data_IF_107510703570
#
_entry.id   IF_107510703570
#
_cell.length_a   1.000
_cell.length_b   1.000
_cell.length_c   1.000
_cell.angle_alpha   90.00
_cell.angle_beta   90.00
_cell.angle_gamma   90.00
#
_symmetry.space_group_name_H-M   'P 1'
#
loop_
_entity.id
_entity.type
_entity.pdbx_description
1 polymer ?
#
# COMPACT_ATOMS: atom_id res chain seq x y z
N UNK A 1 40.84 5.43 -9.54
CA UNK A 1 40.01 4.99 -9.30
C UNK A 1 38.40 5.43 -9.97
N UNK A 2 37.63 4.62 -11.07
CA UNK A 2 36.33 4.79 -11.20
C UNK A 2 35.69 4.76 -9.85
N UNK A 3 34.64 6.27 -9.45
CA UNK A 3 33.70 5.96 -8.41
C UNK A 3 32.61 5.01 -9.11
N UNK A 4 32.58 4.15 -8.15
CA UNK A 4 31.57 3.64 -8.40
C UNK A 4 29.69 4.59 -8.11
N UNK A 5 28.97 4.01 -9.46
CA UNK A 5 27.93 4.73 -9.23
C UNK A 5 27.48 3.80 -8.02
N UNK A 6 26.57 5.54 -7.52
CA UNK A 6 25.44 4.74 -6.08
C UNK A 6 24.56 3.89 -6.72
N UNK A 7 23.96 2.98 -5.97
CA UNK A 7 22.79 2.27 -6.34
C UNK A 7 21.84 3.36 -5.79
N UNK A 8 20.68 3.44 -6.47
CA UNK A 8 19.45 4.50 -6.58
C UNK A 8 17.95 3.23 -5.92
N UNK A 9 17.62 3.48 -4.64
CA UNK A 9 16.42 2.61 -4.08
C UNK A 9 15.05 2.73 -3.53
N UNK A 10 14.67 2.22 -3.49
CA UNK A 10 13.32 2.55 -3.10
C UNK A 10 12.47 1.39 -2.00
N UNK A 11 11.54 2.12 -1.63
CA UNK A 11 10.15 0.63 -1.04
C UNK A 11 9.09 1.50 -1.62
N UNK A 12 8.58 0.44 -1.76
CA UNK A 12 7.28 0.26 -2.53
C UNK A 12 6.43 -0.37 -1.71
N UNK A 13 4.83 -0.57 -1.60
CA UNK A 13 3.87 -1.35 -1.35
C UNK A 13 3.04 -1.41 -2.50
N UNK A 14 2.73 -2.82 -3.17
CA UNK A 14 2.61 -3.18 -4.21
C UNK A 14 1.23 -4.12 -4.09
N UNK A 15 0.11 -3.92 -4.64
CA UNK A 15 -1.29 -4.41 -4.50
C UNK A 15 -1.20 -6.06 -5.31
N UNK A 16 -1.54 -6.98 -4.64
CA UNK A 16 -1.35 -8.09 -5.53
C UNK A 16 -2.75 -8.64 -5.36
N UNK A 17 -3.49 -9.59 -6.23
CA UNK A 17 -4.81 -10.11 -6.40
C UNK A 17 -5.84 -9.46 -7.01
N UNK A 18 -7.20 -9.03 -6.52
CA UNK A 18 -7.74 -8.48 -7.93
C UNK A 18 -7.55 -6.96 -7.63
N UNK A 19 -7.10 -6.12 -7.02
CA UNK A 19 -6.95 -5.25 -7.17
C UNK A 19 -6.16 -4.45 -8.62
N UNK A 20 -5.10 -5.67 -7.75
CA UNK A 20 -4.04 -5.00 -9.03
C UNK A 20 -4.38 -6.06 -9.99
N UNK A 21 -5.29 -6.72 -10.15
CA UNK A 21 -5.65 -7.61 -12.25
C UNK A 21 -6.57 -5.91 -12.76
N UNK A 22 -7.10 -5.21 -11.78
CA UNK A 22 -8.56 -4.11 -12.31
C UNK A 22 -7.38 -3.18 -13.16
N UNK A 23 -6.48 -2.58 -12.19
CA UNK A 23 -5.23 -1.66 -11.99
C UNK A 23 -4.39 -1.98 -13.45
N UNK A 24 -4.20 -3.32 -13.92
CA UNK A 24 -3.62 -3.75 -14.90
C UNK A 24 -4.53 -3.94 -16.02
N UNK A 25 -5.81 -4.14 -16.26
CA UNK A 25 -6.49 -3.89 -16.74
C UNK A 25 -6.77 -2.31 -17.50
N UNK A 26 -7.11 -1.75 -16.34
CA UNK A 26 -6.69 -0.02 -16.56
C UNK A 26 -5.76 0.24 -16.94
N UNK A 27 -4.69 -0.17 -17.08
CA UNK A 27 -3.21 0.77 -17.53
C UNK A 27 -3.33 -0.20 -19.21
N UNK A 28 -3.53 -1.27 -19.41
CA UNK A 28 -3.70 -1.99 -20.85
C UNK A 28 -4.48 -1.05 -21.55
N UNK A 29 -5.96 -0.92 -21.23
CA UNK A 29 -6.90 -0.09 -22.01
C UNK A 29 -6.87 1.19 -22.00
N UNK A 30 -6.07 2.04 -20.80
CA UNK A 30 -5.82 3.36 -20.88
C UNK A 30 -4.71 3.98 -21.88
N UNK A 31 -3.56 3.00 -22.10
CA UNK A 31 -2.52 3.02 -22.69
C UNK A 31 -3.14 2.77 -24.38
N UNK A 32 -3.88 1.64 -24.60
CA UNK A 32 -4.19 1.60 -25.86
C UNK A 32 -5.54 2.69 -26.39
N UNK A 33 -5.93 3.08 -25.43
CA UNK A 33 -6.99 4.17 -25.87
C UNK A 33 -6.60 5.85 -25.94
N UNK A 34 -5.47 6.08 -24.99
CA UNK A 34 -5.04 7.65 -25.05
C UNK A 34 -3.06 7.63 -24.98
N UNK A 35 -2.77 6.34 -25.46
CA UNK A 35 -1.58 6.23 -25.91
C UNK A 35 -0.82 6.79 -24.15
N UNK A 36 0.67 6.59 -24.16
CA UNK A 36 1.43 6.55 -23.09
C UNK A 36 1.23 7.55 -21.81
N UNK A 37 0.93 7.24 -20.40
CA UNK A 37 1.34 8.18 -19.61
C UNK A 37 2.26 8.10 -18.00
N UNK A 38 2.76 9.01 -17.89
CA UNK A 38 3.74 8.58 -16.45
C UNK A 38 3.35 7.47 -15.36
N UNK A 39 2.21 6.79 -15.18
CA UNK A 39 1.88 5.67 -14.72
C UNK A 39 2.22 4.40 -15.57
N UNK A 40 1.87 4.46 -16.50
CA UNK A 40 2.87 3.34 -17.12
C UNK A 40 3.95 2.75 -17.35
N UNK A 41 5.39 3.84 -16.78
CA UNK A 41 6.72 3.36 -16.23
C UNK A 41 6.65 2.86 -15.34
N UNK A 42 5.53 2.44 -14.19
CA UNK A 42 5.53 1.94 -12.97
C UNK A 42 4.75 0.41 -12.97
N UNK A 43 4.88 -0.61 -12.06
CA UNK A 43 3.98 -1.09 -11.45
C UNK A 43 3.08 -0.74 -10.99
N UNK A 44 1.95 -1.09 -10.12
CA UNK A 44 1.16 -0.43 -9.45
C UNK A 44 1.74 -0.94 -8.03
N UNK A 45 1.70 0.56 -7.65
CA UNK A 45 2.77 0.50 -6.28
C UNK A 45 2.01 1.81 -5.19
N UNK A 46 2.19 2.25 -4.42
CA UNK A 46 2.28 3.06 -2.74
C UNK A 46 3.52 3.15 -3.05
N UNK A 47 3.80 4.25 -3.06
CA UNK A 47 5.16 5.01 -2.58
C UNK A 47 5.76 5.40 -1.27
N UNK A 48 6.69 3.78 -0.46
CA UNK A 48 6.41 4.09 1.12
C UNK A 48 7.51 5.04 1.15
N UNK A 49 8.72 4.85 0.48
CA UNK A 49 10.12 5.91 0.68
C UNK A 49 10.01 7.37 -0.39
N UNK A 50 11.21 7.95 -0.67
CA UNK A 50 11.35 8.74 -1.47
C UNK A 50 12.96 7.64 -2.15
N UNK A 51 13.41 7.72 -3.45
CA UNK A 51 14.05 7.24 -3.72
C UNK A 51 15.18 7.87 -2.87
N UNK A 52 16.46 6.87 -2.41
CA UNK A 52 17.59 7.33 -1.87
C UNK A 52 19.05 6.46 -2.73
N UNK A 53 20.29 7.13 -2.11
CA UNK A 53 21.44 6.24 -2.93
C UNK A 53 22.13 6.10 -2.02
N UNK A 54 23.12 5.30 -2.22
CA UNK A 54 24.03 4.39 -1.21
C UNK A 54 24.96 3.30 -1.99
N UNK A 55 26.16 2.93 -1.96
CA UNK A 55 27.08 2.14 -2.46
C UNK A 55 26.36 0.37 -2.86
N UNK A 56 26.71 0.21 -3.93
CA UNK A 56 25.71 -1.74 -4.23
C UNK A 56 25.91 -2.33 -2.84
N UNK A 57 26.89 -2.09 -2.49
CA UNK A 57 27.85 -2.77 -1.06
C UNK A 57 26.32 -2.80 0.04
N UNK A 58 25.83 -1.87 0.32
CA UNK A 58 24.94 -1.68 1.13
C UNK A 58 23.57 -2.42 1.43
N UNK A 59 22.98 -3.13 0.24
CA UNK A 59 21.95 -3.46 -0.23
C UNK A 59 21.61 -4.38 0.98
N UNK A 60 21.74 -5.41 1.21
CA UNK A 60 22.39 -6.36 2.39
C UNK A 60 22.28 -5.93 4.10
N UNK A 61 22.64 -4.91 4.20
CA UNK A 61 21.96 -3.49 4.94
C UNK A 61 20.87 -3.36 5.35
N UNK A 62 20.68 -2.76 3.90
CA UNK A 62 19.14 -2.06 3.98
C UNK A 62 17.82 -3.30 4.10
N UNK A 63 18.19 -4.60 3.60
CA UNK A 63 17.22 -6.09 3.65
C UNK A 63 16.97 -6.25 5.35
N UNK A 64 18.37 -5.77 6.28
CA UNK A 64 17.96 -6.42 7.18
C UNK A 64 17.25 -5.06 8.28
N UNK A 65 17.72 -3.77 8.00
CA UNK A 65 17.17 -2.68 8.50
C UNK A 65 15.74 -3.11 7.95
N UNK A 66 15.11 -3.46 6.98
CA UNK A 66 13.70 -3.67 6.80
C UNK A 66 12.56 -4.85 7.40
N UNK A 67 13.34 -5.60 7.30
CA UNK A 67 13.20 -7.16 8.48
C UNK A 67 12.81 -6.97 9.60
N UNK A 68 13.90 -5.73 10.28
CA UNK A 68 13.96 -5.35 11.40
C UNK A 68 13.02 -4.52 11.79
N UNK A 69 12.75 -3.90 11.15
CA UNK A 69 11.54 -2.71 11.09
C UNK A 69 10.21 -3.52 11.19
N UNK A 70 9.80 -4.23 10.25
CA UNK A 70 8.61 -5.27 9.66
C UNK A 70 8.67 -6.19 11.17
N UNK A 71 9.61 -6.69 11.65
CA UNK A 71 9.41 -7.47 13.29
C UNK A 71 9.17 -7.01 14.34
N UNK A 72 9.86 -5.26 14.24
CA UNK A 72 9.06 -4.27 15.32
C UNK A 72 7.93 -3.64 15.26
N UNK A 73 7.57 -3.37 14.07
CA UNK A 73 5.85 -3.13 14.00
C UNK A 73 4.95 -3.99 14.29
N UNK A 74 5.53 -5.27 13.91
CA UNK A 74 4.14 -6.52 14.55
C UNK A 74 4.49 -6.94 16.15
N UNK A 75 5.56 -6.70 16.70
CA UNK A 75 6.02 -7.35 17.93
C UNK A 75 5.01 -6.06 18.89
N UNK A 76 5.07 -4.39 18.33
CA UNK A 76 4.33 -3.15 19.29
C UNK A 76 3.67 -3.21 18.30
N UNK A 77 1.67 -3.77 18.15
CA UNK A 77 1.26 -2.93 17.96
C UNK A 77 0.95 -1.38 18.23
N UNK A 78 0.44 -0.69 17.34
CA UNK A 78 -0.12 0.83 17.80
C UNK A 78 -1.08 0.76 19.19
N UNK A 79 -0.36 1.62 20.12
CA UNK A 79 -1.51 1.15 21.51
C UNK A 79 -2.55 2.53 21.87
N UNK A 80 -2.68 3.08 20.22
CA UNK A 80 -3.90 3.83 19.85
C UNK A 80 -5.41 3.05 19.59
N UNK A 81 -5.54 1.76 19.71
CA UNK A 81 -6.13 1.41 19.67
C UNK A 81 -6.99 0.49 20.59
N UNK A 82 -6.84 1.05 21.58
CA UNK A 82 -7.68 0.04 22.92
C UNK A 82 -8.68 0.85 23.54
N UNK A 83 -8.76 2.37 23.22
CA UNK A 83 -9.42 3.20 23.94
C UNK A 83 -10.97 3.63 23.89
N UNK A 84 -11.65 2.83 22.83
CA UNK A 84 -12.53 3.24 22.07
C UNK A 84 -13.64 2.14 22.21
N UNK A 85 -13.88 1.23 22.99
CA UNK A 85 -14.76 0.39 23.13
C UNK A 85 -15.43 0.51 24.39
N UNK A 86 -14.65 0.99 26.02
CA UNK A 86 -15.35 1.13 26.78
C UNK A 86 -15.44 2.36 27.41
N UNK A 87 -16.96 2.37 27.19
CA UNK A 87 -17.56 3.46 27.39
C UNK A 87 -18.95 3.92 26.46
N UNK A 88 -19.80 2.80 26.69
CA UNK A 88 -21.65 3.22 26.82
C UNK A 88 -22.30 2.23 27.18
N UNK A 89 -22.31 1.49 28.56
CA UNK A 89 -23.08 1.04 29.23
C UNK A 89 -23.39 1.61 30.54
N UNK A 90 -24.88 2.35 30.49
CA UNK A 90 -25.54 3.15 31.85
C UNK A 90 -26.53 4.02 30.81
N UNK A 91 -27.87 4.50 31.19
CA UNK A 91 -29.20 3.48 31.20
C UNK A 91 -30.09 3.95 30.59
N UNK A 92 -31.52 3.10 30.27
CA UNK A 92 -32.51 3.29 31.09
C UNK A 92 -33.47 2.74 29.62
N UNK A 93 -34.28 1.70 30.47
CA UNK A 93 -35.14 0.46 30.03
C UNK A 93 -37.12 1.80 30.01
N UNK A 94 -37.73 1.39 29.33
CA UNK A 94 -38.71 0.20 29.61
C UNK A 94 -39.44 -0.71 29.02
N UNK A 95 -40.20 -1.63 29.46
CA UNK A 95 -40.50 -2.79 30.10
C UNK A 95 -41.66 -3.40 29.02
N UNK A 96 -41.91 -4.99 29.02
CA UNK A 96 -41.92 -6.09 28.32
C UNK A 96 -43.35 -6.23 27.65
N UNK A 97 -43.36 -7.82 27.22
CA UNK A 97 -44.46 -8.66 26.82
C UNK A 97 -44.59 -9.01 25.25
N UNK A 98 -44.58 -9.27 24.52
CA UNK A 98 -45.04 -10.80 24.69
C UNK A 98 -44.35 -12.51 24.30
N UNK A 99 -44.50 -13.31 25.16
CA UNK A 99 -44.22 -14.95 24.83
C UNK A 99 -45.39 -15.49 23.53
N UNK A 100 -44.18 -15.70 22.34
CA UNK A 100 -45.27 -17.16 21.64
C UNK A 100 -44.16 -18.12 21.60
N UNK A 101 -44.59 -19.81 21.94
CA UNK A 101 -43.13 -20.73 21.69
C UNK A 101 -43.62 -21.23 19.85
N UNK A 102 -42.62 -21.41 19.38
CA UNK A 102 -42.95 -22.87 18.80
C UNK A 102 -41.53 -23.23 18.21
N UNK A 103 -40.69 -24.21 18.95
CA UNK A 103 -39.86 -25.36 17.97
C UNK A 103 -40.19 -26.03 17.33
N UNK A 104 -39.60 -27.01 16.33
CA UNK A 104 -38.30 -26.99 15.58
C UNK A 104 -37.88 -27.32 14.20
N UNK A 105 -37.38 -27.18 13.28
CA UNK A 105 -37.26 -27.72 12.13
C UNK A 105 -35.31 -27.33 12.24
N UNK A 106 -34.58 -28.39 12.18
CA UNK A 106 -32.98 -28.70 11.90
C UNK A 106 -32.77 -27.78 10.58
N UNK A 107 -31.83 -27.33 11.17
CA UNK A 107 -30.03 -27.65 10.46
C UNK A 107 -30.01 -27.18 8.93
N UNK A 108 -29.06 -26.39 8.52
CA UNK A 108 -27.91 -26.30 7.64
C UNK A 108 -26.66 -25.25 8.46
N UNK A 109 -25.90 -25.98 9.00
CA UNK A 109 -24.43 -25.65 9.65
C UNK A 109 -23.86 -24.73 8.37
N UNK A 110 -24.44 -23.41 8.94
CA UNK A 110 -23.22 -22.42 8.29
C UNK A 110 -21.66 -22.57 9.07
N UNK A 111 -20.58 -22.65 8.57
CA UNK A 111 -19.55 -23.43 9.24
C UNK A 111 -19.23 -21.88 8.91
N UNK A 112 -18.88 -21.62 10.82
CA UNK A 112 -18.40 -19.84 10.67
C UNK A 112 -16.98 -19.72 10.10
N UNK A 113 -17.17 -18.89 9.70
CA UNK A 113 -15.15 -18.43 9.17
C UNK A 113 -14.51 -18.76 10.49
N UNK A 114 -13.45 -19.61 10.41
CA UNK A 114 -12.12 -19.56 11.04
C UNK A 114 -12.07 -18.51 10.99
N UNK A 115 -12.03 -17.22 12.42
CA UNK A 115 -11.28 -16.17 12.46
C UNK A 115 -9.63 -17.01 12.71
N UNK A 116 -9.25 -16.64 11.28
CA UNK A 116 -7.69 -16.84 11.20
C UNK A 116 -7.72 -15.56 12.45
N UNK A 117 -5.94 -15.95 13.19
CA UNK A 117 -5.51 -15.49 14.20
C UNK A 117 -5.10 -13.88 13.99
N UNK A 118 -5.69 -12.75 14.56
CA UNK A 118 -5.07 -11.45 14.44
C UNK A 118 -3.58 -10.69 14.16
N UNK A 119 -2.61 -11.93 13.96
CA UNK A 119 -1.02 -11.76 14.54
C UNK A 119 -0.78 -10.88 13.24
N UNK A 120 -0.57 -9.19 13.68
CA UNK A 120 0.28 -8.52 12.90
C UNK A 120 0.27 -8.05 11.61
N UNK A 121 -1.55 -8.14 10.47
CA UNK A 121 -1.64 -7.77 9.18
C UNK A 121 -1.24 -6.02 9.67
N UNK A 122 -0.78 -6.15 8.04
CA UNK A 122 -0.27 -4.31 7.74
C UNK A 122 -2.27 -3.90 6.97
N UNK A 123 -2.42 -2.76 7.93
CA UNK A 123 -4.00 -2.25 7.28
C UNK A 123 -3.93 -1.19 6.62
N UNK A 124 -4.37 -1.25 5.11
CA UNK A 124 -3.59 -0.35 4.22
C UNK A 124 -5.49 -0.12 3.67
N UNK A 125 -5.96 1.01 4.31
CA UNK A 125 -7.17 1.34 3.89
C UNK A 125 -7.46 2.16 2.90
N UNK A 126 -8.66 2.07 1.90
CA UNK A 126 -8.53 2.64 0.75
C UNK A 126 -9.38 4.01 1.33
N UNK A 127 -9.32 5.35 0.64
CA UNK A 127 -9.55 6.58 1.04
C UNK A 127 -11.17 6.64 0.08
N UNK A 128 -10.22 7.45 -0.87
CA UNK A 128 -11.65 7.80 -2.58
C UNK A 128 -10.38 7.66 -3.23
N UNK A 129 -11.18 7.63 -4.75
CA UNK A 129 -10.63 7.86 -5.91
C UNK A 129 -10.17 10.13 -5.62
N UNK A 130 -9.39 9.95 -6.20
CA UNK A 130 -9.24 11.60 -6.93
C UNK A 130 -8.68 11.97 -8.26
N UNK A 131 -9.68 13.08 -9.03
CA UNK A 131 -9.26 13.09 -10.13
C UNK A 131 -9.02 14.65 -10.08
N UNK A 132 -8.14 14.86 -11.35
CA UNK A 132 -7.92 16.49 -11.32
C UNK A 132 -7.38 16.52 -12.42
N UNK A 133 -7.04 17.44 -13.27
CA UNK A 133 -6.73 18.08 -14.83
C UNK A 133 -5.77 16.87 -15.34
N UNK A 134 -4.42 17.14 -14.38
CA UNK A 134 -3.30 16.35 -14.87
C UNK A 134 -2.86 14.87 -13.68
N UNK A 135 -3.91 14.55 -13.50
CA UNK A 135 -3.28 13.50 -11.57
C UNK A 135 -4.49 12.79 -11.76
N UNK A 136 -4.51 11.49 -11.72
CA UNK A 136 -5.93 10.60 -11.48
C UNK A 136 -5.11 9.46 -9.89
N UNK A 137 -5.47 9.68 -9.44
CA UNK A 137 -5.43 8.75 -7.73
C UNK A 137 -6.29 7.41 -7.21
N UNK A 138 -5.68 6.20 -6.83
CA UNK A 138 -6.27 6.20 -5.67
C UNK A 138 -5.67 6.73 -3.97
N UNK A 139 -6.38 7.16 -3.37
CA UNK A 139 -5.70 7.40 -1.85
C UNK A 139 -5.80 6.74 -0.88
N UNK A 140 -5.05 6.65 -0.01
CA UNK A 140 -4.85 5.73 1.61
C UNK A 140 -4.75 5.89 2.77
N UNK A 141 -4.86 5.54 3.53
CA UNK A 141 -4.15 5.70 4.96
C UNK A 141 -3.91 4.60 5.42
N UNK A 142 -2.51 4.30 5.82
CA UNK A 142 -1.99 3.19 6.51
C UNK A 142 -1.18 4.28 8.17
N UNK A 143 -1.31 4.01 9.10
CA UNK A 143 -0.49 4.59 10.01
C UNK A 143 0.29 3.17 10.19
N UNK A 144 0.48 1.97 10.51
CA UNK A 144 0.71 1.15 9.65
C UNK A 144 2.29 1.23 8.97
N UNK A 145 1.83 1.46 7.64
CA UNK A 145 2.67 1.37 6.87
C UNK A 145 3.43 2.71 7.26
N UNK A 146 3.23 3.81 7.52
CA UNK A 146 3.50 4.78 7.68
C UNK A 146 4.93 5.32 9.18
N UNK A 147 4.44 4.04 9.92
CA UNK A 147 5.11 3.78 10.62
C UNK A 147 6.66 2.47 10.88
N UNK A 148 6.14 1.64 9.66
CA UNK A 148 7.14 0.86 9.18
C UNK A 148 8.02 1.81 8.13
N UNK A 149 7.97 2.91 7.40
CA UNK A 149 8.56 3.54 6.94
C UNK A 149 9.40 4.33 7.66
N UNK A 150 8.95 4.85 8.57
CA UNK A 150 9.95 5.83 9.96
C UNK A 150 10.80 4.60 10.27
N UNK A 151 10.14 4.15 10.93
CA UNK A 151 11.32 2.32 11.40
C UNK A 151 12.52 2.24 10.50
N UNK A 152 12.06 2.01 9.15
CA UNK A 152 12.85 1.52 8.39
C UNK A 152 14.29 2.92 8.06
N UNK A 153 13.22 4.34 8.16
CA UNK A 153 14.29 5.28 7.83
C UNK A 153 15.32 6.15 8.89
N UNK A 154 14.82 5.26 10.21
CA UNK A 154 15.81 5.55 11.26
C UNK A 154 16.28 4.76 11.40
N UNK A 155 16.35 2.52 10.91
CA UNK A 155 17.54 1.95 11.31
C UNK A 155 18.42 2.26 10.18
N UNK A 156 18.15 2.51 8.82
CA UNK A 156 18.93 3.64 7.94
C UNK A 156 19.44 4.30 7.99
N UNK A 157 19.84 5.42 9.19
CA UNK A 157 20.82 5.91 9.64
C UNK A 157 22.40 5.34 9.99
N UNK A 158 22.12 4.20 10.29
CA UNK A 158 23.48 3.84 10.86
C UNK A 158 24.41 2.89 9.50
N UNK A 159 23.46 3.46 8.28
CA UNK A 159 24.36 3.41 6.87
C UNK A 159 25.75 4.61 7.05
N UNK A 160 27.25 3.92 6.71
CA UNK A 160 28.29 4.59 7.11
C UNK A 160 28.78 5.27 5.67
N UNK A 161 27.79 4.99 4.43
CA UNK A 161 28.28 5.51 3.42
C UNK A 161 26.93 6.36 2.93
N UNK A 162 25.81 6.21 3.03
CA UNK A 162 24.59 6.92 2.64
C UNK A 162 24.76 8.25 3.20
N UNK A 163 24.73 9.45 2.37
CA UNK A 163 25.17 11.01 2.32
C UNK A 163 23.13 10.99 2.94
N UNK A 164 22.52 11.30 2.56
CA UNK A 164 20.98 12.10 2.25
C UNK A 164 20.21 10.99 3.37
N UNK A 165 19.24 11.62 3.99
CA UNK A 165 18.04 11.08 5.04
C UNK A 165 17.34 10.62 4.00
N UNK A 166 16.68 8.98 4.40
CA UNK A 166 15.63 8.78 3.25
C UNK A 166 13.84 9.54 4.13
N UNK A 167 13.67 9.97 3.08
CA UNK A 167 12.43 10.61 2.99
C UNK A 167 11.28 9.76 3.00
N UNK A 168 10.28 10.06 3.99
CA UNK A 168 9.16 9.15 4.74
C UNK A 168 8.12 9.67 3.82
N UNK A 169 7.11 8.97 3.40
CA UNK A 169 5.51 9.23 2.40
C UNK A 169 4.85 9.26 3.74
N UNK A 170 3.61 10.15 3.30
CA UNK A 170 2.33 10.35 4.14
C UNK A 170 1.28 10.45 3.29
N UNK A 171 1.53 10.96 2.52
CA UNK A 171 0.26 11.23 1.09
C UNK A 171 0.68 9.36 0.25
N UNK A 172 -0.32 8.37 0.82
CA UNK A 172 -0.52 7.02 0.37
C UNK A 172 -1.35 7.67 -0.78
N UNK A 173 -0.55 6.70 -2.16
CA UNK A 173 -1.57 6.88 -2.99
C UNK A 173 -0.94 5.87 -4.05
N UNK A 174 -1.76 4.96 -5.40
CA UNK A 174 -1.64 4.41 -6.55
C UNK A 174 -1.70 5.03 -7.45
N UNK A 175 -1.08 5.83 -7.75
CA UNK A 175 -1.41 6.65 -9.45
C UNK A 175 -1.66 5.88 -10.06
N UNK A 176 -2.77 6.11 -11.14
CA UNK A 176 -3.61 6.13 -11.91
C UNK A 176 -3.35 6.14 -13.30
N UNK A 177 -2.71 7.84 -13.42
CA UNK A 177 -2.79 8.43 -14.70
C UNK A 177 -2.03 9.85 -14.46
N UNK A 178 -0.99 10.12 -15.19
CA UNK A 178 -0.40 11.19 -14.56
C UNK A 178 0.48 12.13 -15.62
N UNK A 179 0.77 13.17 -16.20
CA UNK A 179 1.38 13.90 -17.14
C UNK A 179 0.85 13.58 -18.67
N UNK A 180 -0.46 13.42 -18.46
CA UNK A 180 -1.09 12.94 -19.81
C UNK A 180 -2.21 14.47 -20.29
N UNK A 181 -2.38 14.44 -21.60
CA UNK A 181 -2.69 15.79 -22.07
C UNK A 181 -4.23 16.22 -21.38
N UNK A 182 -4.29 17.36 -20.95
CA UNK A 182 -5.52 18.02 -20.57
C UNK A 182 -6.97 16.98 -21.08
N UNK A 183 -6.92 17.20 -22.48
CA UNK A 183 -8.19 16.67 -23.04
C UNK A 183 -8.30 15.21 -22.87
N UNK A 184 -7.61 14.78 -22.47
CA UNK A 184 -7.90 13.31 -21.92
C UNK A 184 -8.03 13.03 -20.79
N UNK A 185 -8.30 13.90 -19.74
CA UNK A 185 -8.60 13.22 -17.90
C UNK A 185 -10.30 13.18 -18.02
N UNK A 186 -10.94 13.50 -18.66
CA UNK A 186 -12.80 13.12 -18.46
C UNK A 186 -12.92 11.53 -19.28
N UNK A 187 -12.02 11.08 -19.99
CA UNK A 187 -12.12 9.81 -20.24
C UNK A 187 -11.42 8.84 -19.32
N UNK A 188 -10.01 9.07 -18.83
CA UNK A 188 -9.27 8.82 -18.14
C UNK A 188 -10.01 8.18 -16.76
N UNK A 189 -10.77 9.33 -16.19
CA UNK A 189 -11.76 9.65 -15.35
C UNK A 189 -12.62 8.48 -15.44
N UNK A 190 -13.26 8.94 -16.31
CA UNK A 190 -14.64 7.31 -16.48
C UNK A 190 -13.98 6.12 -16.58
N UNK A 191 -12.86 5.55 -17.50
CA UNK A 191 -12.43 4.35 -17.15
C UNK A 191 -12.05 3.98 -15.96
N UNK A 192 -11.28 4.92 -15.34
CA UNK A 192 -10.70 4.76 -13.70
C UNK A 192 -12.11 4.16 -12.54
N UNK A 193 -13.22 4.91 -13.02
CA UNK A 193 -14.56 4.63 -12.43
C UNK A 193 -15.18 2.96 -12.81
N UNK A 194 -15.03 2.77 -13.79
CA UNK A 194 -15.71 1.80 -14.46
C UNK A 194 -14.66 0.34 -14.36
N UNK A 195 -13.39 0.33 -13.85
CA UNK A 195 -12.80 -0.28 -14.25
C UNK A 195 -11.72 -0.64 -12.70
N UNK A 196 -12.12 0.13 -12.03
CA UNK A 196 -11.07 0.30 -10.80
C UNK A 196 -11.96 0.07 -9.78
N UNK A 197 -12.46 -0.62 -8.70
CA UNK A 197 -12.88 -1.04 -7.57
C UNK A 197 -11.69 -0.53 -6.19
N UNK A 198 -11.71 0.87 -5.53
CA UNK A 198 -10.84 1.00 -4.53
C UNK A 198 -10.95 -0.09 -3.45
N UNK A 199 -11.68 -0.91 -3.18
CA UNK A 199 -12.19 -1.63 -1.89
C UNK A 199 -12.31 -3.18 -2.43
N UNK A 200 -11.72 -3.79 -4.11
CA UNK A 200 -11.78 -5.12 -4.28
C UNK A 200 -10.61 -5.44 -3.03
N UNK A 201 -10.98 -6.65 -2.78
CA UNK A 201 -10.09 -7.64 -1.71
C UNK A 201 -8.35 -7.59 -2.56
N UNK A 202 -7.62 -7.36 -1.40
CA UNK A 202 -6.07 -6.96 -1.88
C UNK A 202 -5.41 -7.46 -0.88
N UNK A 203 -4.51 -8.54 -1.58
CA UNK A 203 -2.97 -8.49 -0.38
C UNK A 203 -1.84 -7.39 -0.84
N UNK A 204 -1.30 -7.23 0.18
CA UNK A 204 -0.21 -6.51 0.00
C UNK A 204 1.66 -6.81 0.25
N UNK A 205 2.03 -6.26 -0.57
CA UNK A 205 3.57 -7.04 -0.91
C UNK A 205 4.21 -5.72 -0.48
N UNK A 206 5.05 -5.22 0.69
CA UNK A 206 6.48 -4.84 0.40
C UNK A 206 7.98 -5.02 -0.47
N UNK A 207 8.25 -4.30 -1.35
CA UNK A 207 9.20 -4.52 -2.31
C UNK A 207 10.02 -3.47 -2.46
N UNK A 208 11.23 -4.05 -2.32
CA UNK A 208 12.64 -3.30 -2.43
C UNK A 208 13.32 -3.41 -3.87
N UNK A 209 13.40 -2.04 -4.60
CA UNK A 209 13.60 -2.30 -5.44
C UNK A 209 14.84 -0.93 -5.79
N UNK A 210 15.72 -1.67 -6.78
CA UNK A 210 16.70 -0.50 -7.37
C UNK A 210 16.41 -0.09 -8.75
N UNK A 211 16.33 0.98 -9.05
CA UNK A 211 15.73 1.88 -10.59
C UNK A 211 17.45 2.00 -11.02
N UNK A 212 17.17 1.54 -12.37
CA UNK A 212 18.22 2.16 -13.42
C UNK A 212 17.51 2.86 -14.70
N UNK A 213 17.97 4.39 -14.74
CA UNK A 213 17.15 5.38 -15.99
C UNK A 213 18.83 4.89 -17.21
N UNK A 214 18.41 4.38 -18.35
CA UNK A 214 19.23 4.33 -19.27
C UNK A 214 18.56 5.07 -20.60
N UNK A 215 18.86 6.06 -20.30
CA UNK A 215 18.24 7.34 -21.04
C UNK A 215 16.58 7.68 -21.10
N UNK A 216 15.69 6.42 -22.36
CA UNK A 216 14.35 6.94 -22.54
C UNK A 216 13.70 6.04 -21.18
N UNK A 217 14.60 4.63 -21.01
CA UNK A 217 13.73 3.83 -20.35
C UNK A 217 14.43 3.29 -18.79
N UNK A 218 13.56 3.32 -17.95
CA UNK A 218 13.66 2.94 -16.63
C UNK A 218 13.57 1.66 -16.36
N UNK A 219 13.79 0.76 -16.18
CA UNK A 219 14.48 -0.44 -15.51
C UNK A 219 14.70 -0.82 -13.86
N UNK A 220 13.83 -1.74 -13.40
CA UNK A 220 13.67 -2.21 -11.78
C UNK A 220 14.31 -3.89 -11.34
N UNK A 221 15.51 -3.37 -10.53
CA UNK A 221 15.75 -4.26 -10.02
C UNK A 221 15.17 -5.20 -8.44
N UNK A 222 14.50 -6.01 -8.40
CA UNK A 222 13.86 -6.53 -7.25
C UNK A 222 14.50 -7.15 -6.54
N UNK A 223 14.72 -6.44 -4.96
CA UNK A 223 15.90 -6.78 -4.55
C UNK A 223 15.40 -7.70 -3.34
N UNK A 224 14.05 -7.76 -2.87
CA UNK A 224 12.97 -8.77 -1.44
C UNK A 224 12.01 -8.20 -0.98
N UNK A 225 11.11 -9.43 -1.56
CA UNK A 225 9.60 -9.22 -1.22
C UNK A 225 9.18 -9.57 -0.20
N UNK A 226 8.13 -8.84 0.71
CA UNK A 226 7.82 -9.48 2.03
C UNK A 226 6.09 -9.46 1.99
N UNK A 227 5.67 -9.94 2.00
CA UNK A 227 4.29 -9.83 3.02
C UNK A 227 3.39 -9.20 4.14
N UNK A 228 2.68 -8.03 3.91
CA UNK A 228 2.23 -7.24 5.06
C UNK A 228 0.82 -7.74 5.48
#
# INVERSE_FOLDING_TARGET
MAETPLAELILYACPVGTLNDQISAFFAASLAQFGPNMAHNYMTHITVTGLFHDVPESIPFYIRAIEESLAFVRETPDASREDEVTRNSNGDGPPPTEVFHNEPLATHAATKPVENSSAGNVSITPLRLLFSSKFHAILYSSPTLERIAREFAARAKDSATRADAIRCKTDLHISLAYSFDKSQSEGLERMAREMVDPSANVSWELRFYQRFENGLDTTWTLHKVWSL
#
